data_IF_666136479736
#
_entry.id   IF_666136479736
#
_cell.length_a   1.000
_cell.length_b   1.000
_cell.length_c   1.000
_cell.angle_alpha   90.00
_cell.angle_beta   90.00
_cell.angle_gamma   90.00
#
_symmetry.space_group_name_H-M   'P 1'
#
loop_
_entity.id
_entity.type
_entity.pdbx_description
1 polymer ?
#
# COMPACT_ATOMS: atom_id res chain seq x y z
N UNK A 1 -16.31 -10.35 -5.81
CA UNK A 1 -14.61 -10.71 -5.87
C UNK A 1 -13.65 -10.41 -4.78
N UNK A 2 -13.29 -11.24 -4.17
CA UNK A 2 -12.47 -10.29 -3.16
C UNK A 2 -10.90 -10.54 -4.62
N UNK A 3 -9.87 -9.73 -3.99
CA UNK A 3 -9.11 -9.81 -5.05
C UNK A 3 -7.53 -9.82 -4.08
N UNK A 4 -6.50 -11.33 -3.56
CA UNK A 4 -5.78 -11.51 -2.58
C UNK A 4 -4.92 -10.81 -2.84
N UNK A 5 -4.31 -10.33 -3.63
CA UNK A 5 -3.32 -9.80 -3.67
C UNK A 5 -3.32 -8.11 -2.83
N UNK A 6 -4.44 -7.58 -2.95
CA UNK A 6 -4.87 -6.46 -2.06
C UNK A 6 -4.73 -6.86 -0.72
N UNK A 7 -4.83 -7.36 -0.57
CA UNK A 7 -5.26 -7.79 1.14
C UNK A 7 -3.76 -8.88 1.49
N UNK A 8 -3.10 -8.63 0.72
CA UNK A 8 -1.46 -8.83 1.23
C UNK A 8 -1.10 -7.29 1.16
N UNK A 9 -1.46 -6.65 0.40
CA UNK A 9 -1.30 -4.97 0.87
C UNK A 9 -1.59 -4.11 2.37
N UNK A 10 -1.90 -5.41 3.30
CA UNK A 10 -2.80 -4.26 4.49
C UNK A 10 -2.36 -5.37 5.82
N UNK A 11 -1.79 -4.93 6.65
CA UNK A 11 -1.71 -5.67 8.07
C UNK A 11 -2.99 -6.79 8.67
N UNK A 12 -3.15 -7.77 9.29
CA UNK A 12 -4.03 -8.55 9.59
C UNK A 12 -5.02 -8.13 10.28
N UNK A 13 -4.65 -7.04 11.18
CA UNK A 13 -5.20 -5.47 12.25
C UNK A 13 -6.45 -5.15 11.01
N UNK A 14 -6.18 -4.87 9.94
CA UNK A 14 -6.82 -3.45 9.41
C UNK A 14 -7.58 -4.91 8.10
N UNK A 15 -7.36 -5.88 8.06
CA UNK A 15 -8.04 -7.08 6.79
C UNK A 15 -9.43 -7.02 6.68
N UNK A 16 -9.74 -6.87 8.03
CA UNK A 16 -11.52 -6.71 7.59
C UNK A 16 -12.25 -5.49 7.25
N UNK A 17 -11.65 -4.25 7.36
CA UNK A 17 -11.97 -3.28 6.92
C UNK A 17 -11.70 -3.36 5.27
N UNK A 18 -10.24 -3.78 5.21
CA UNK A 18 -9.93 -3.78 3.47
C UNK A 18 -10.84 -4.76 2.91
N UNK A 19 -11.37 -6.03 3.47
CA UNK A 19 -12.27 -6.75 2.87
C UNK A 19 -13.38 -5.93 2.84
N UNK A 20 -14.33 -5.41 3.54
CA UNK A 20 -14.92 -4.15 3.54
C UNK A 20 -14.85 -3.24 2.14
N UNK A 21 -13.72 -2.63 2.33
CA UNK A 21 -13.36 -1.29 1.27
C UNK A 21 -13.37 -1.53 0.06
N UNK A 22 -12.53 -3.32 -0.12
CA UNK A 22 -12.68 -4.22 -1.12
C UNK A 22 -14.16 -4.37 -2.23
N UNK A 23 -15.27 -4.40 -1.18
CA UNK A 23 -16.47 -4.65 -2.15
C UNK A 23 -16.84 -3.46 -2.66
N UNK A 24 -16.63 -2.25 -2.40
CA UNK A 24 -16.92 -1.05 -3.06
C UNK A 24 -16.13 -0.64 -4.27
N UNK A 25 -14.59 -1.08 -4.62
CA UNK A 25 -13.77 -1.02 -5.78
C UNK A 25 -14.95 -1.80 -7.14
N UNK A 26 -14.94 -1.30 -8.05
CA UNK A 26 -15.46 -1.67 -9.27
C UNK A 26 -14.62 -2.52 -10.07
N UNK A 27 -15.03 -3.38 -10.48
CA UNK A 27 -14.34 -4.08 -11.64
C UNK A 27 -12.87 -3.82 -12.05
N UNK A 28 -11.61 -3.88 -11.61
CA UNK A 28 -10.37 -3.87 -12.49
C UNK A 28 -10.41 -3.25 -13.88
N UNK A 29 -9.94 -2.59 -14.17
CA UNK A 29 -9.62 -2.50 -15.60
C UNK A 29 -8.94 -3.54 -16.42
N UNK A 30 -8.50 -3.82 -15.48
CA UNK A 30 -7.15 -5.06 -15.16
C UNK A 30 -6.55 -5.89 -14.20
N UNK A 31 -6.56 -6.92 -14.20
CA UNK A 31 -6.17 -7.72 -13.37
C UNK A 31 -5.08 -7.56 -12.91
N UNK A 32 -5.28 -6.97 -11.36
CA UNK A 32 -3.68 -6.53 -10.37
C UNK A 32 -2.76 -8.00 -10.67
N UNK A 33 -1.24 -7.69 -11.10
CA UNK A 33 -0.75 -8.24 -11.08
C UNK A 33 0.42 -8.85 -10.16
N UNK A 34 1.07 -9.78 -9.81
CA UNK A 34 1.61 -10.10 -8.54
C UNK A 34 3.02 -9.22 -8.15
N UNK A 35 2.99 -8.33 -9.07
CA UNK A 35 4.43 -7.35 -9.65
C UNK A 35 4.03 -7.10 -8.57
N UNK A 36 4.67 -6.24 -7.91
CA UNK A 36 5.20 -4.90 -6.29
C UNK A 36 5.70 -3.88 -6.36
N UNK A 37 5.51 -2.91 -6.40
CA UNK A 37 6.20 -1.67 -6.09
C UNK A 37 7.85 -1.30 -6.07
N UNK A 38 8.12 -2.92 -5.52
CA UNK A 38 9.91 -3.33 -5.15
C UNK A 38 10.29 -3.90 -6.76
N UNK A 39 9.54 -4.12 -7.53
CA UNK A 39 9.88 -4.88 -8.42
C UNK A 39 9.89 -3.92 -9.86
N UNK A 40 9.36 -3.01 -9.92
CA UNK A 40 9.04 -1.88 -10.83
C UNK A 40 9.83 -0.67 -10.70
N UNK A 41 11.25 -1.17 -9.80
CA UNK A 41 12.30 -0.24 -9.62
C UNK A 41 13.82 -1.03 -9.77
N UNK A 42 13.51 -1.96 -10.17
CA UNK A 42 14.62 -3.48 -9.91
C UNK A 42 15.69 -2.25 -10.50
N UNK A 43 16.22 -1.42 -11.18
CA UNK A 43 17.04 -0.67 -11.87
C UNK A 43 17.90 0.33 -11.09
N UNK A 44 16.99 0.46 -10.00
CA UNK A 44 17.01 2.30 -8.94
C UNK A 44 18.18 1.59 -7.66
N UNK A 45 17.82 0.71 -7.19
CA UNK A 45 17.89 0.38 -5.81
C UNK A 45 17.34 -1.32 -4.94
N UNK A 46 18.43 -1.90 -4.63
CA UNK A 46 17.14 -2.75 -4.27
C UNK A 46 15.84 -2.42 -3.10
N UNK A 47 14.80 -2.20 -3.25
CA UNK A 47 13.41 -1.85 -2.17
C UNK A 47 13.46 -2.40 -1.58
N UNK A 48 13.67 -2.17 -0.64
CA UNK A 48 13.50 -2.61 1.10
C UNK A 48 12.50 -3.56 0.86
N UNK A 49 12.54 -4.50 1.73
CA UNK A 49 10.80 -5.41 2.11
C UNK A 49 10.35 -3.92 3.57
N UNK A 50 8.75 -3.69 3.19
CA UNK A 50 8.10 -3.39 3.94
C UNK A 50 7.39 -4.04 5.07
N UNK A 51 7.42 -4.18 6.29
CA UNK A 51 6.97 -4.38 7.69
C UNK A 51 6.41 -3.77 8.13
N UNK A 52 4.97 -4.07 8.52
CA UNK A 52 4.49 -3.18 9.48
C UNK A 52 3.96 -3.87 10.52
N UNK A 53 4.24 -3.30 12.07
CA UNK A 53 4.14 -4.18 13.10
C UNK A 53 4.42 -5.78 13.11
N UNK A 54 5.77 -5.93 12.41
CA UNK A 54 5.86 -7.19 12.20
C UNK A 54 5.71 -8.01 10.96
N UNK A 55 4.22 -7.80 10.36
CA UNK A 55 4.32 -8.07 9.38
C UNK A 55 4.32 -7.86 7.99
N UNK A 56 4.94 -8.88 7.26
CA UNK A 56 5.05 -8.18 5.77
C UNK A 56 4.17 -8.07 4.71
N UNK A 57 4.44 -6.46 4.13
CA UNK A 57 3.45 -5.88 3.60
C UNK A 57 3.20 -5.73 1.97
N UNK A 58 3.05 -6.60 1.27
CA UNK A 58 3.43 -6.21 -0.58
C UNK A 58 2.34 -5.70 -0.81
N UNK A 59 3.01 -4.97 -2.01
CA UNK A 59 1.90 -3.51 -2.79
C UNK A 59 2.01 -3.92 -4.02
N UNK A 60 0.87 -4.43 -4.42
CA UNK A 60 0.56 -4.47 -6.01
C UNK A 60 0.98 -2.88 -6.62
N UNK A 61 1.49 -3.34 -7.54
CA UNK A 61 1.57 -2.14 -8.72
C UNK A 61 1.71 -2.45 -10.19
N UNK A 62 1.27 -1.63 -11.17
CA UNK A 62 0.48 -0.89 -10.99
C UNK A 62 -1.38 -1.26 -10.31
N UNK A 63 -2.00 0.40 -9.98
CA UNK A 63 -3.70 -0.71 -9.58
C UNK A 63 -4.28 0.07 -10.89
N UNK A 64 -5.40 -0.53 -11.43
CA UNK A 64 -6.46 -0.18 -12.18
C UNK A 64 -7.95 -0.38 -12.04
N UNK A 65 -8.13 0.38 -10.90
CA UNK A 65 -9.32 0.05 -10.12
C UNK A 65 -10.03 1.28 -10.76
N UNK A 66 -11.66 1.28 -11.09
CA UNK A 66 -12.10 2.91 -10.85
C UNK A 66 -12.19 3.32 -9.31
N UNK A 67 -12.22 4.57 -9.37
CA UNK A 67 -12.67 5.39 -8.01
C UNK A 67 -13.52 5.13 -7.74
N UNK A 68 -14.41 4.47 -6.34
CA UNK A 68 -15.63 4.46 -5.70
C UNK A 68 -16.29 5.77 -5.85
N UNK A 69 -18.13 6.00 -6.27
CA UNK A 69 -17.61 7.21 -5.97
C UNK A 69 -18.13 8.29 -5.04
N UNK A 70 -18.66 9.28 -4.86
CA UNK A 70 -18.85 10.48 -3.64
C UNK A 70 -19.73 9.24 -2.66
N UNK A 71 -20.77 9.10 -3.09
CA UNK A 71 -21.82 8.53 -2.33
C UNK A 71 -21.82 7.15 -1.41
N UNK A 72 -20.91 6.36 -2.09
CA UNK A 72 -20.15 5.36 -1.74
C UNK A 72 -18.90 5.10 -0.59
N UNK A 73 -18.45 6.21 -0.57
CA UNK A 73 -17.32 7.04 0.10
C UNK A 73 -18.04 7.02 1.48
N UNK A 74 -19.03 7.97 1.16
CA UNK A 74 -19.64 8.65 2.33
C UNK A 74 -20.13 7.47 3.45
N UNK A 75 -20.48 6.22 2.57
CA UNK A 75 -20.86 5.16 3.72
C UNK A 75 -19.75 4.24 4.06
N UNK A 76 -18.29 4.78 4.16
CA UNK A 76 -17.28 3.73 4.32
C UNK A 76 -16.79 4.51 6.04
N UNK A 77 -16.38 3.82 6.61
CA UNK A 77 -15.62 3.58 7.73
C UNK A 77 -14.44 4.52 7.43
N UNK A 78 -13.86 5.77 8.29
CA UNK A 78 -12.71 6.18 8.40
C UNK A 78 -11.73 5.36 7.98
N UNK A 79 -11.07 3.91 8.68
CA UNK A 79 -10.25 2.65 8.11
C UNK A 79 -10.52 1.99 6.89
N UNK A 80 -11.90 2.26 6.50
CA UNK A 80 -11.77 1.48 5.26
C UNK A 80 -11.65 2.43 3.91
N UNK A 81 -11.72 4.42 4.12
CA UNK A 81 -11.61 4.99 3.21
C UNK A 81 -10.23 5.27 3.55
N UNK A 82 -9.58 5.04 4.55
CA UNK A 82 -7.84 5.09 4.38
C UNK A 82 -7.34 3.69 3.95
N UNK A 83 -8.48 2.74 3.72
CA UNK A 83 -7.40 1.94 3.28
C UNK A 83 -7.37 1.90 1.46
N UNK A 84 -8.99 2.24 1.13
CA UNK A 84 -8.96 2.19 -0.13
C UNK A 84 -7.66 3.46 -0.77
N UNK A 85 -8.07 4.49 0.16
CA UNK A 85 -6.46 5.74 -0.23
C UNK A 85 -5.58 5.20 -0.25
N UNK A 86 -4.67 4.53 0.54
CA UNK A 86 -3.60 3.35 0.60
C UNK A 86 -3.07 2.64 -0.94
N UNK A 87 -4.21 1.61 -1.13
CA UNK A 87 -4.58 1.32 -2.62
C UNK A 87 -4.28 2.13 -3.65
N UNK A 88 -5.22 3.16 -3.83
CA UNK A 88 -5.60 4.22 -5.09
C UNK A 88 -4.25 4.57 -4.87
N UNK A 89 -3.43 5.10 -4.04
CA UNK A 89 -2.32 5.66 -4.14
C UNK A 89 -1.41 5.12 -5.44
N UNK A 90 -1.45 4.11 -5.45
CA UNK A 90 -0.65 3.19 -6.84
C UNK A 90 -1.53 2.84 -7.38
N UNK A 91 -2.56 3.87 -8.10
CA UNK A 91 -3.00 3.54 -9.11
C UNK A 91 -2.22 3.85 -10.40
N UNK A 92 -2.75 3.71 -11.47
CA UNK A 92 -1.74 3.91 -12.81
C UNK A 92 -1.84 5.45 -13.50
N UNK A 93 -3.23 5.61 -13.65
CA UNK A 93 -3.66 7.43 -13.45
C UNK A 93 -3.06 8.28 -12.45
N UNK A 94 -2.25 9.27 -12.98
CA UNK A 94 -2.45 10.60 -12.07
C UNK A 94 -2.92 10.81 -11.56
N UNK A 95 -4.18 11.09 -11.74
CA UNK A 95 -5.45 12.08 -10.96
C UNK A 95 -6.00 11.03 -10.06
N UNK A 96 -6.13 10.17 -9.96
CA UNK A 96 -6.34 8.99 -9.21
C UNK A 96 -5.71 8.84 -7.61
N UNK A 97 -4.47 8.86 -8.17
CA UNK A 97 -3.26 9.05 -7.01
C UNK A 97 -3.41 10.24 -6.42
N UNK A 98 -3.94 11.64 -7.00
CA UNK A 98 -3.73 12.84 -6.31
C UNK A 98 -5.03 12.48 -5.25
N UNK A 99 -6.00 12.17 -6.03
CA UNK A 99 -7.24 12.16 -5.29
C UNK A 99 -6.93 11.53 -3.74
N UNK A 100 -6.50 10.07 -4.24
CA UNK A 100 -5.89 9.22 -3.13
C UNK A 100 -5.59 9.80 -2.12
N UNK A 101 -3.91 10.65 -2.60
CA UNK A 101 -3.11 11.50 -1.50
C UNK A 101 -3.50 12.30 -0.92
N UNK A 102 -4.93 13.23 -1.52
CA UNK A 102 -5.72 14.25 -0.22
C UNK A 102 -6.21 13.12 0.49
N UNK A 103 -6.79 12.23 0.39
CA UNK A 103 -7.45 11.32 1.86
C UNK A 103 -6.32 11.00 2.63
N UNK A 104 -5.72 10.90 2.29
CA UNK A 104 -4.72 10.54 3.33
C UNK A 104 -3.74 11.33 4.05
N UNK A 105 -3.52 12.57 3.37
CA UNK A 105 -3.10 13.94 4.10
C UNK A 105 -4.21 14.31 5.01
N UNK A 106 -5.36 14.76 4.44
CA UNK A 106 -6.38 14.57 5.32
C UNK A 106 -6.77 14.12 6.73
N UNK A 107 -6.77 12.49 6.67
CA UNK A 107 -6.88 11.85 7.58
C UNK A 107 -5.10 11.85 8.58
N UNK A 108 -4.11 12.15 7.61
CA UNK A 108 -3.01 12.29 8.99
C UNK A 108 -3.20 13.57 9.92
N UNK A 109 -3.54 14.14 9.38
CA UNK A 109 -3.51 16.12 10.12
C UNK A 109 -4.74 15.87 11.02
N UNK A 110 -5.95 15.13 10.55
CA UNK A 110 -7.23 14.80 11.50
C UNK A 110 -6.51 13.99 13.13
N UNK A 111 -5.66 13.13 12.73
CA UNK A 111 -4.98 12.71 13.66
C UNK A 111 -3.63 13.40 14.41
N UNK A 112 -3.50 14.24 13.41
CA UNK A 112 -2.31 15.30 14.35
C UNK A 112 -2.86 16.37 15.06
N UNK A 113 -3.82 16.47 15.10
CA UNK A 113 -5.05 17.39 15.52
C UNK A 113 -5.77 16.74 16.87
N UNK A 114 -5.59 15.75 17.01
CA UNK A 114 -5.82 14.71 18.12
C UNK A 114 -5.00 14.00 19.15
N UNK A 115 -3.78 14.08 18.62
CA UNK A 115 -2.55 13.11 19.41
C UNK A 115 -1.70 14.36 20.65
N UNK A 116 -1.83 14.09 21.56
CA UNK A 116 -0.94 14.59 22.26
C UNK A 116 0.65 13.98 21.80
N UNK A 117 1.87 14.60 22.25
CA UNK A 117 2.94 14.33 21.38
C UNK A 117 3.57 12.77 21.98
N UNK A 118 3.09 11.72 21.55
CA UNK A 118 3.77 10.07 21.48
C UNK A 118 4.96 9.97 20.72
N UNK A 119 5.93 10.52 21.60
CA UNK A 119 7.28 10.05 21.95
C UNK A 119 7.36 8.39 21.01
N UNK A 120 7.74 7.89 19.77
CA UNK A 120 8.21 6.67 19.14
C UNK A 120 7.79 5.01 18.60
N UNK A 121 6.27 6.27 17.72
CA UNK A 121 5.72 5.46 16.75
C UNK A 121 6.79 5.47 15.53
N UNK A 122 7.88 5.21 15.09
CA UNK A 122 8.05 5.57 13.99
C UNK A 122 8.30 4.11 13.22
N UNK A 123 7.48 4.39 12.13
CA UNK A 123 7.66 3.08 10.91
C UNK A 123 9.13 2.97 10.55
N UNK A 124 9.57 1.99 11.37
CA UNK A 124 10.55 1.08 11.08
C UNK A 124 10.79 0.40 9.98
N UNK A 125 11.12 1.26 8.81
CA UNK A 125 12.06 0.40 7.23
C UNK A 125 13.03 -0.25 8.10
N UNK A 126 13.28 -1.59 7.86
CA UNK A 126 14.57 -2.42 8.09
C UNK A 126 15.27 -2.14 6.78
N UNK A 127 16.40 -1.55 6.52
CA UNK A 127 17.44 -1.95 5.40
C UNK A 127 17.58 -3.14 5.68
N UNK A 128 17.69 -4.05 5.22
CA UNK A 128 18.35 -5.26 5.48
C UNK A 128 19.75 -5.33 4.77
N UNK A 129 20.81 -5.58 5.20
CA UNK A 129 21.95 -5.32 4.76
C UNK A 129 22.63 -6.20 3.16
N UNK A 130 22.79 -5.65 2.53
CA UNK A 130 23.25 -6.28 1.34
C UNK A 130 24.26 -6.86 1.52
N UNK A 131 24.37 -8.39 1.37
CA UNK A 131 25.22 -9.59 1.55
C UNK A 131 26.38 -9.55 0.12
N UNK A 132 27.22 -8.81 -0.45
CA UNK A 132 27.70 -8.89 -1.50
C UNK A 132 27.80 -10.41 -1.58
N UNK A 133 27.58 -11.37 -2.30
CA UNK A 133 28.29 -12.50 -2.97
C UNK A 133 29.05 -12.10 -3.90
N UNK A 134 30.70 -13.08 -3.11
CA UNK A 134 31.35 -13.19 -3.46
C UNK A 134 32.27 -13.81 -5.01
N UNK A 135 31.77 -12.94 -6.03
CA UNK A 135 31.73 -14.21 -7.10
C UNK A 135 33.64 -15.13 -7.04
N UNK A 136 33.40 -16.25 -6.74
CA UNK A 136 34.18 -17.53 -6.98
C UNK A 136 34.52 -17.79 -8.08
N UNK A 137 35.99 -17.60 -9.04
CA UNK A 137 36.28 -17.67 -9.72
C UNK A 137 36.73 -19.05 -9.89
N UNK A 138 36.13 -19.53 -11.38
CA UNK A 138 36.63 -21.03 -11.63
C UNK A 138 38.05 -20.75 -12.44
N UNK A 139 39.01 -21.64 -12.36
CA UNK A 139 39.93 -21.01 -13.07
C UNK A 139 40.10 -22.37 -14.13
N UNK A 140 40.42 -22.06 -14.97
CA UNK A 140 40.87 -22.90 -16.55
C UNK A 140 41.85 -23.82 -16.21
#
# INVERSE_FOLDING_TARGET
MVDPLLLRAVPASVRKDAHLAMRTLARAEYATTAELIQDTYAHTADYPEIWVEGELVQIPYPLRYEWPSADVLSDLSSTQRLVLACWMSRHSDGWRRQEALGHLLEADAADTLHQKPVQGSGLHVTETAISKREKTAIPN
#
